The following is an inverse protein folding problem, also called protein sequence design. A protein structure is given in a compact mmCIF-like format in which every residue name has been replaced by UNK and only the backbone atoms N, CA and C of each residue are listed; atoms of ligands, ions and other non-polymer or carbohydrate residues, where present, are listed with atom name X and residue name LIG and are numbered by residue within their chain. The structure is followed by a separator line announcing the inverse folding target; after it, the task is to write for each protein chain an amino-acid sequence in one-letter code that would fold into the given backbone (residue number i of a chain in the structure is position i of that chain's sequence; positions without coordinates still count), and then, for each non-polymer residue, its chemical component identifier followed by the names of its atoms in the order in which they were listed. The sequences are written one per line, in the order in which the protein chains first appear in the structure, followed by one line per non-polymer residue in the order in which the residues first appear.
data_IF_393716873600
#
_entry.id   IF_393716873600
#
_cell.length_a   1.000
_cell.length_b   1.000
_cell.length_c   1.000
_cell.angle_alpha   90.00
_cell.angle_beta   90.00
_cell.angle_gamma   90.00
#
_symmetry.space_group_name_H-M   'P 1'
#
loop_
_entity.id
_entity.type
_entity.pdbx_description
1 polymer ?
#
# COMPACT_ATOMS: atom_id res chain seq x y z
N UNK A 1 28.25 -8.35 7.70
CA UNK A 1 26.80 -8.02 8.32
C UNK A 1 25.92 -8.37 7.06
N UNK A 2 25.55 -9.49 6.22
CA UNK A 2 24.74 -9.23 5.35
C UNK A 2 23.31 -8.98 6.11
N UNK A 3 23.22 -7.37 5.33
CA UNK A 3 21.82 -6.94 5.40
C UNK A 3 20.24 -7.57 4.35
N UNK A 4 19.76 -8.23 5.68
CA UNK A 4 18.40 -8.87 4.90
C UNK A 4 18.20 -8.61 3.74
N UNK A 5 17.64 -8.66 2.63
CA UNK A 5 16.99 -8.50 1.20
C UNK A 5 15.83 -7.49 1.72
N UNK A 6 16.01 -6.15 1.48
CA UNK A 6 16.13 -5.01 1.96
C UNK A 6 14.21 -4.91 1.80
N UNK A 7 13.45 -5.44 2.99
CA UNK A 7 11.95 -4.82 3.30
C UNK A 7 12.03 -3.53 4.05
N UNK A 8 12.27 -2.48 3.27
CA UNK A 8 12.25 -1.02 4.22
C UNK A 8 10.69 -0.61 3.83
N UNK A 9 10.10 -0.98 3.36
CA UNK A 9 8.73 -0.24 2.85
C UNK A 9 7.87 -0.75 2.20
N UNK A 10 6.57 -1.28 2.56
CA UNK A 10 5.51 -1.62 1.74
C UNK A 10 4.15 -0.96 1.70
N UNK A 11 4.47 -0.42 0.44
CA UNK A 11 3.29 0.49 0.27
C UNK A 11 1.53 -0.66 -0.47
N UNK A 12 0.72 -0.29 0.23
CA UNK A 12 -0.40 -1.21 0.10
C UNK A 12 -1.36 0.01 -1.00
N UNK A 13 -1.79 -0.76 -1.56
CA UNK A 13 -2.68 -0.42 -3.14
C UNK A 13 -3.51 -0.97 -2.83
N UNK A 14 -5.05 -1.11 -2.42
CA UNK A 14 -6.70 -2.16 -2.71
C UNK A 14 -6.97 -0.84 -3.98
N UNK A 15 -7.29 -1.59 -5.32
CA UNK A 15 -7.89 -1.32 -6.24
C UNK A 15 -8.56 -1.87 -6.62
N UNK A 16 -9.73 -1.35 -7.34
CA UNK A 16 -10.72 -2.61 -7.93
C UNK A 16 -11.47 -1.92 -9.18
N UNK A 17 -12.02 -2.30 -10.16
CA UNK A 17 -12.01 -2.17 -11.63
C UNK A 17 -10.98 -1.76 -12.65
N UNK A 18 -11.41 -1.21 -13.66
CA UNK A 18 -10.77 -0.99 -14.35
C UNK A 18 -9.48 0.20 -14.15
N UNK A 19 -7.89 0.13 -14.26
CA UNK A 19 -6.89 0.73 -14.32
C UNK A 19 -6.70 1.75 -15.50
N UNK A 20 -5.82 2.60 -15.58
CA UNK A 20 -6.08 3.92 -16.32
C UNK A 20 -5.30 3.29 -17.11
N UNK A 21 -5.17 4.10 -18.65
CA UNK A 21 -4.63 3.71 -19.65
C UNK A 21 -3.12 3.98 -19.28
N UNK A 22 -2.64 4.61 -18.22
CA UNK A 22 -1.58 5.05 -17.57
C UNK A 22 -0.84 4.09 -16.40
N UNK A 23 -1.44 3.22 -16.00
CA UNK A 23 -0.91 2.03 -15.41
C UNK A 23 0.43 1.61 -15.91
N UNK A 24 0.99 1.46 -16.78
CA UNK A 24 1.81 0.95 -17.07
C UNK A 24 3.33 1.85 -16.60
N UNK A 25 3.01 3.34 -16.66
CA UNK A 25 4.28 4.15 -16.08
C UNK A 25 4.19 4.06 -14.75
N UNK A 26 3.27 4.00 -14.13
CA UNK A 26 2.87 3.96 -12.58
C UNK A 26 3.79 2.36 -12.32
N UNK A 27 3.75 1.60 -13.16
CA UNK A 27 4.30 0.06 -12.50
C UNK A 27 5.93 0.15 -12.99
N UNK A 28 6.24 1.17 -14.10
CA UNK A 28 7.74 1.46 -14.51
C UNK A 28 8.61 2.17 -13.29
N UNK A 29 7.62 3.20 -12.41
CA UNK A 29 7.85 4.30 -11.87
C UNK A 29 8.23 3.05 -10.21
N UNK A 30 7.63 2.34 -9.65
CA UNK A 30 7.93 1.48 -8.97
C UNK A 30 9.22 0.55 -9.02
N UNK A 31 9.32 -0.12 -10.14
CA UNK A 31 10.33 -0.99 -10.91
C UNK A 31 11.62 -0.13 -10.57
N UNK A 32 11.91 1.24 -10.45
CA UNK A 32 12.96 2.35 -10.32
C UNK A 32 13.25 2.38 -8.90
N UNK A 33 12.37 1.92 -7.99
CA UNK A 33 12.76 2.23 -6.77
C UNK A 33 13.09 0.05 -5.74
N UNK A 34 13.67 0.09 -6.10
CA UNK A 34 13.69 -2.10 -5.91
C UNK A 34 13.55 -1.85 -4.35
N UNK A 35 13.95 -1.43 -3.48
CA UNK A 35 13.66 -1.28 -1.94
C UNK A 35 12.67 -0.64 -1.34
N UNK A 36 11.77 -0.75 -2.54
CA UNK A 36 10.38 -0.52 -1.68
C UNK A 36 9.36 -1.67 -2.53
N UNK A 37 8.58 -2.05 -1.89
CA UNK A 37 7.33 -3.29 -2.49
C UNK A 37 6.22 -2.51 -2.59
N UNK A 38 5.37 -3.00 -3.84
CA UNK A 38 3.92 -2.58 -3.81
C UNK A 38 3.11 -3.64 -3.35
N UNK A 39 2.22 -3.50 -3.07
CA UNK A 39 0.99 -4.59 -2.78
C UNK A 39 0.12 -3.94 -3.19
N UNK A 40 -0.85 -4.67 -4.69
CA UNK A 40 -1.55 -4.12 -5.46
C UNK A 40 -2.90 -5.39 -4.72
N UNK A 41 -4.21 -5.09 -4.42
CA UNK A 41 -5.28 -6.03 -4.04
C UNK A 41 -6.24 -5.34 -5.35
N UNK A 42 -6.42 -6.14 -5.81
CA UNK A 42 -7.44 -6.02 -7.03
C UNK A 42 -8.55 -7.23 -7.69
N UNK A 43 -9.60 -6.72 -8.36
CA UNK A 43 -10.61 -8.04 -9.12
C UNK A 43 -9.76 -7.82 -10.75
N UNK A 44 -8.95 -6.63 -11.29
CA UNK A 44 -8.79 -6.52 -12.60
C UNK A 44 -8.15 -7.65 -12.95
N UNK A 45 -8.35 -8.35 -14.07
CA UNK A 45 -7.28 -9.21 -14.71
C UNK A 45 -6.70 -8.53 -15.62
N UNK A 46 -5.73 -7.18 -15.50
CA UNK A 46 -4.64 -6.71 -16.32
C UNK A 46 -3.70 -7.80 -16.71
N UNK A 47 -2.85 -7.34 -18.32
CA UNK A 47 -1.90 -8.09 -18.72
C UNK A 47 -0.47 -7.42 -18.78
N UNK A 48 -0.36 -6.32 -17.66
CA UNK A 48 0.82 -5.73 -17.70
C UNK A 48 1.77 -6.50 -16.60
N UNK A 49 3.09 -6.70 -17.47
CA UNK A 49 4.35 -7.50 -16.69
C UNK A 49 4.52 -6.72 -15.80
N UNK A 50 4.31 -7.12 -14.31
CA UNK A 50 4.51 -6.52 -12.85
C UNK A 50 6.00 -6.66 -12.86
N UNK A 51 6.40 -5.59 -12.43
CA UNK A 51 8.15 -5.73 -11.92
C UNK A 51 8.58 -6.81 -10.42
N UNK A 52 9.55 -7.53 -10.28
CA UNK A 52 9.57 -7.91 -8.89
C UNK A 52 9.30 -7.63 -8.04
N UNK A 53 9.49 -6.29 -7.38
CA UNK A 53 8.67 -5.40 -6.20
C UNK A 53 7.61 -4.69 -6.12
N UNK A 54 6.71 -5.32 -6.76
CA UNK A 54 5.28 -5.55 -7.16
C UNK A 54 4.65 -6.35 -7.40
N UNK A 55 3.96 -6.55 -6.11
CA UNK A 55 3.00 -7.53 -5.71
C UNK A 55 1.24 -7.81 -5.90
N UNK A 56 0.82 -8.29 -7.15
CA UNK A 56 -0.71 -8.53 -7.30
C UNK A 56 -1.41 -9.28 -6.59
N UNK A 57 -2.24 -8.96 -5.48
CA UNK A 57 -3.00 -9.60 -4.96
C UNK A 57 -4.25 -10.19 -5.44
N UNK A 58 -5.05 -11.10 -6.08
CA UNK A 58 -6.68 -11.17 -6.81
C UNK A 58 -7.15 -11.05 -5.19
N UNK A 59 -8.20 -10.32 -5.35
CA UNK A 59 -9.27 -10.57 -4.55
C UNK A 59 -10.44 -9.62 -4.90
N UNK A 60 -11.54 -9.44 -4.35
CA UNK A 60 -12.75 -8.74 -4.54
C UNK A 60 -12.88 -7.55 -3.53
N UNK A 61 -13.76 -6.54 -4.01
CA UNK A 61 -14.24 -5.53 -2.60
C UNK A 61 -14.86 -6.22 -1.72
N UNK A 62 -15.63 -7.54 -2.11
CA UNK A 62 -16.26 -7.71 -0.97
C UNK A 62 -15.47 -8.81 0.32
N UNK A 63 -14.47 -9.14 -0.31
CA UNK A 63 -13.48 -9.98 0.09
C UNK A 63 -12.93 -9.07 1.21
N UNK A 64 -12.45 -7.66 0.86
CA UNK A 64 -11.82 -6.77 1.48
C UNK A 64 -12.72 -6.29 2.63
N UNK A 65 -14.26 -6.57 2.09
CA UNK A 65 -15.19 -6.08 3.08
C UNK A 65 -15.42 -7.23 4.28
N UNK A 66 -15.12 -8.30 3.79
CA UNK A 66 -14.98 -9.07 5.24
C UNK A 66 -14.04 -9.15 6.11
N UNK A 67 -13.00 -9.21 5.32
CA UNK A 67 -11.77 -8.58 5.87
C UNK A 67 -11.34 -7.76 7.07
N UNK A 68 -12.66 -6.86 6.72
CA UNK A 68 -12.63 -5.38 7.77
C UNK A 68 -13.79 -5.31 8.50
N UNK A 69 -14.72 -6.21 8.66
CA UNK A 69 -15.89 -6.87 9.29
C UNK A 69 -15.36 -7.34 10.52
N UNK A 70 -14.28 -8.68 9.79
CA UNK A 70 -14.36 -9.56 10.92
C UNK A 70 -12.74 -8.72 11.94
N UNK A 71 -12.43 -8.25 11.14
CA UNK A 71 -11.02 -7.52 12.04
C UNK A 71 -11.54 -5.84 12.70
N UNK A 72 -12.67 -5.47 12.62
CA UNK A 72 -12.99 -4.65 13.36
C UNK A 72 -14.18 -4.94 14.35
N UNK A 73 -15.05 -6.26 14.29
CA UNK A 73 -15.99 -6.50 15.14
C UNK A 73 -16.98 -5.79 14.98
N UNK A 74 -17.70 -5.22 13.87
CA UNK A 74 -18.81 -4.51 13.25
C UNK A 74 -18.97 -4.14 11.52
N UNK A 75 -20.17 -4.34 11.30
CA UNK A 75 -20.36 -3.82 9.93
C UNK A 75 -19.96 -3.03 9.28
N UNK A 76 -18.93 -2.32 8.46
CA UNK A 76 -18.35 -1.31 7.52
C UNK A 76 -19.26 -0.89 6.78
N UNK A 77 -18.83 0.25 6.35
CA UNK A 77 -19.48 0.54 5.07
C UNK A 77 -19.03 1.10 3.85
N UNK A 78 -18.97 -0.27 2.98
CA UNK A 78 -17.99 -0.06 2.30
C UNK A 78 -18.75 -0.70 0.80
N UNK A 79 -19.84 0.42 0.04
CA UNK A 79 -21.09 -0.18 -0.80
C UNK A 79 -19.77 0.41 -2.22
N UNK A 80 -19.09 0.88 -1.91
CA UNK A 80 -18.11 1.35 -3.50
C UNK A 80 -16.59 1.05 -3.36
N UNK A 81 -15.26 0.82 -4.61
CA UNK A 81 -14.39 0.59 -4.59
C UNK A 81 -13.68 1.94 -3.84
N UNK A 82 -14.41 3.43 -4.28
CA UNK A 82 -13.70 4.75 -4.07
C UNK A 82 -13.74 5.12 -2.65
N UNK A 83 -14.97 4.23 -1.80
CA UNK A 83 -14.96 4.34 -0.22
C UNK A 83 -13.89 3.71 0.34
N UNK A 84 -13.37 3.12 0.13
CA UNK A 84 -11.65 2.42 0.49
C UNK A 84 -10.76 3.59 0.74
N UNK A 85 -10.90 5.01 0.18
CA UNK A 85 -10.41 5.88 0.39
C UNK A 85 -10.56 6.37 1.97
N UNK A 86 -11.66 6.28 2.60
CA UNK A 86 -12.07 6.60 3.57
C UNK A 86 -11.20 5.47 5.28
N UNK A 87 -10.51 4.20 4.43
CA UNK A 87 -10.30 3.26 5.43
C UNK A 87 -8.83 3.37 5.30
N UNK A 88 -8.10 4.32 4.22
CA UNK A 88 -6.71 4.70 4.23
C UNK A 88 -5.85 4.04 5.35
N UNK A 89 -6.42 5.10 6.34
CA UNK A 89 -5.47 4.78 7.94
C UNK A 89 -5.64 3.69 8.49
N UNK A 90 -6.38 2.88 8.43
CA UNK A 90 -6.37 1.71 8.83
C UNK A 90 -5.89 0.41 7.89
N UNK A 91 -5.30 0.58 6.87
CA UNK A 91 -4.82 -0.39 6.48
C UNK A 91 -3.28 -0.81 6.74
N UNK A 92 -2.76 -0.39 7.86
CA UNK A 92 -2.17 -1.14 8.66
C UNK A 92 -2.79 -2.39 9.20
N UNK A 93 -4.15 -2.07 9.67
CA UNK A 93 -4.58 -3.24 10.49
C UNK A 93 -5.70 -4.14 9.70
N UNK A 94 -6.00 -3.93 8.61
CA UNK A 94 -6.46 -4.86 7.73
C UNK A 94 -5.59 -5.81 6.66
N UNK A 95 -4.59 -5.35 6.73
CA UNK A 95 -3.57 -5.91 5.98
C UNK A 95 -2.17 -6.40 6.83
N UNK A 96 -2.48 -6.30 7.88
CA UNK A 96 -1.01 -6.49 8.69
C UNK A 96 -0.74 -7.94 8.62
N UNK A 97 -0.64 -8.93 7.87
CA UNK A 97 0.16 -10.24 7.46
C UNK A 97 0.74 -9.69 6.34
N UNK A 98 0.45 -8.91 5.94
CA UNK A 98 1.32 -8.14 4.29
C UNK A 98 2.55 -6.98 4.91
N UNK A 99 2.54 -6.71 6.11
CA UNK A 99 3.05 -5.66 6.51
C UNK A 99 4.20 -5.91 7.41
N UNK A 100 3.71 -6.49 8.37
CA UNK A 100 4.78 -7.19 9.68
C UNK A 100 6.13 -7.35 9.58
N UNK A 101 6.97 -7.87 7.96
CA UNK A 101 8.06 -8.27 7.33
C UNK A 101 8.69 -6.91 7.39
N UNK A 102 7.97 -5.76 7.34
CA UNK A 102 8.96 -4.34 7.21
C UNK A 102 9.35 -3.39 7.81
N UNK A 103 9.89 -2.56 7.82
CA UNK A 103 10.55 -1.68 8.81
C UNK A 103 9.13 -0.79 8.77
N UNK A 104 8.42 -0.07 7.94
CA UNK A 104 7.58 1.27 7.16
C UNK A 104 6.85 0.24 6.25
N UNK A 105 5.25 0.64 6.57
CA UNK A 105 3.98 0.70 5.54
C UNK A 105 3.44 1.55 4.81
N UNK A 106 2.82 2.07 4.15
CA UNK A 106 2.38 2.97 3.61
C UNK A 106 0.89 2.90 2.72
N UNK A 107 0.18 4.01 2.54
CA UNK A 107 -0.34 3.73 1.05
C UNK A 107 -0.23 4.80 0.28
N UNK A 108 -0.80 4.82 -1.18
CA UNK A 108 -0.53 5.45 -2.00
C UNK A 108 -1.96 5.45 -3.07
N UNK A 109 -1.90 6.32 -4.01
CA UNK A 109 -2.50 6.25 -5.11
C UNK A 109 -1.90 5.32 -6.46
N UNK A 110 -2.65 5.19 -7.31
CA UNK A 110 -2.26 4.70 -8.68
C UNK A 110 -2.24 5.26 -9.67
N UNK A 111 -2.50 6.45 -9.65
CA UNK A 111 -2.51 7.74 -10.51
C UNK A 111 -0.99 8.76 -10.45
N UNK A 112 0.19 8.25 -9.97
CA UNK A 112 0.88 8.82 -9.26
C UNK A 112 2.23 8.34 -9.77
N UNK A 113 3.41 9.18 -10.05
CA UNK A 113 4.63 8.48 -10.72
C UNK A 113 5.68 9.07 -10.03
N UNK A 114 6.48 8.27 -9.23
CA UNK A 114 7.05 7.68 -8.90
C UNK A 114 8.42 8.71 -8.62
N UNK A 115 9.26 9.18 -8.47
CA UNK A 115 10.55 9.61 -8.16
C UNK A 115 12.08 8.60 -7.64
N UNK A 116 12.77 9.23 -7.73
CA UNK A 116 13.88 8.48 -6.86
C UNK A 116 13.61 8.37 -5.34
N UNK A 117 12.53 7.54 -5.07
CA UNK A 117 12.62 7.64 -3.34
C UNK A 117 13.58 7.23 -2.44
N UNK A 118 14.25 6.00 -3.10
CA UNK A 118 15.57 6.06 -2.25
C UNK A 118 16.44 6.86 -1.82
N UNK A 119 16.58 8.31 -2.80
CA UNK A 119 17.43 9.13 -2.62
C UNK A 119 16.45 10.17 -2.00
N UNK A 120 15.28 10.13 -1.96
CA UNK A 120 14.64 11.59 -1.74
C UNK A 120 13.80 11.07 0.06
N UNK A 121 13.76 10.11 -0.20
CA UNK A 121 12.30 9.50 1.11
C UNK A 121 12.97 8.57 2.20
N UNK A 122 13.91 7.49 1.87
CA UNK A 122 14.65 6.95 2.73
C UNK A 122 15.47 7.43 3.58
N UNK A 123 15.92 8.90 3.39
CA UNK A 123 16.49 9.04 4.28
C UNK A 123 15.70 9.72 6.05
N UNK A 124 15.02 10.30 5.29
CA UNK A 124 13.60 10.55 6.33
C UNK A 124 13.26 9.22 7.11
N UNK A 125 13.30 8.07 6.42
CA UNK A 125 12.65 6.68 7.31
C UNK A 125 13.90 6.00 7.95
N UNK A 126 15.24 7.01 8.16
CA UNK A 126 15.91 6.97 9.05
C UNK A 126 15.70 8.12 10.25
N UNK A 127 15.62 8.67 10.48
CA UNK A 127 15.24 9.83 11.04
C UNK A 127 13.79 9.20 12.52
N UNK A 128 13.17 8.58 12.18
CA UNK A 128 12.56 7.68 13.19
C UNK A 128 11.27 8.23 13.48
N UNK A 129 10.94 8.96 12.15
CA UNK A 129 9.48 9.48 12.62
C UNK A 129 8.52 8.10 12.00
N UNK A 130 7.40 8.77 12.88
CA UNK A 130 6.62 7.22 13.37
C UNK A 130 5.32 7.47 11.96
N UNK A 131 5.18 8.76 11.50
CA UNK A 131 4.10 9.14 10.30
C UNK A 131 5.45 9.87 9.27
N UNK A 132 5.39 9.70 7.78
CA UNK A 132 5.79 10.85 6.89
C UNK A 132 4.87 10.85 6.08
N UNK A 133 4.33 12.53 5.38
CA UNK A 133 3.39 12.91 4.47
C UNK A 133 2.27 13.04 5.18
N UNK A 134 1.11 14.08 4.65
CA UNK A 134 -0.12 13.69 5.18
C UNK A 134 -1.06 14.34 4.13
N UNK A 135 -0.81 14.18 2.91
CA UNK A 135 -1.79 14.83 1.76
C UNK A 135 -2.18 13.45 0.89
N UNK A 136 -2.54 12.16 1.70
CA UNK A 136 -3.36 11.20 1.61
C UNK A 136 -2.79 10.14 0.11
N UNK A 137 -1.89 10.99 -1.15
CA UNK A 137 -1.38 10.52 -2.68
C UNK A 137 -0.27 9.42 -2.28
N UNK A 138 0.63 9.83 -1.59
CA UNK A 138 1.31 9.18 -0.35
C UNK A 138 1.53 8.89 1.00
N UNK A 139 1.70 7.95 1.73
CA UNK A 139 2.14 8.18 3.10
C UNK A 139 2.31 7.29 3.82
N UNK A 140 3.27 7.22 4.65
CA UNK A 140 3.79 6.08 5.50
C UNK A 140 4.17 6.08 6.48
N UNK A 141 3.68 4.97 7.40
CA UNK A 141 3.67 4.76 8.70
C UNK A 141 5.01 3.62 9.16
N UNK A 142 5.17 3.77 10.28
CA UNK A 142 6.14 2.99 11.17
C UNK A 142 5.32 1.85 11.58
N UNK A 143 5.65 0.69 11.06
CA UNK A 143 5.22 -0.44 11.15
C UNK A 143 5.05 -0.96 12.27
N UNK A 144 5.67 -0.47 13.21
CA UNK A 144 5.01 -0.54 15.07
C UNK A 144 3.81 0.11 15.68
N UNK A 145 3.37 1.06 14.53
CA UNK A 145 1.69 2.03 14.62
C UNK A 145 0.84 1.41 13.50
N UNK A 146 -0.04 1.01 14.30
CA UNK A 146 -1.15 -0.19 13.50
C UNK A 146 -1.92 1.37 13.85
N UNK A 147 -2.32 1.94 13.23
CA UNK A 147 -3.91 3.21 13.29
C UNK A 147 -4.98 2.94 13.03
N UNK A 148 -5.37 2.47 14.31
CA UNK A 148 -6.71 2.39 14.30
C UNK A 148 -7.96 3.60 14.44
N UNK A 149 -7.72 4.37 13.37
CA UNK A 149 -8.67 5.69 13.50
C UNK A 149 -10.45 5.02 13.85
N UNK A 150 -11.07 5.52 15.10
CA UNK A 150 -12.42 5.20 15.52
C UNK A 150 -13.21 5.61 13.96
N UNK A 151 -13.64 4.95 13.66
CA UNK A 151 -14.72 4.74 12.39
C UNK A 151 -16.28 4.67 12.88
#
# INVERSE_FOLDING_TARGET
MMRKKNKRCVLILPYFGQFNNYFPLFLKSCEANPTYTWMIFTDNEFKYVCPENVHVIKTTLDEIRKIANEKFGFKIVLESAYKLCDYKPAYGFLFEKYIKDFDYWGHCDCDLIFGNLEKNVTPLLNEDYDKLFAAGHLTIYKTRMIIIVAL
#
